data_IF_360615525438
#
_entry.id   IF_360615525438
#
_cell.length_a   1.000
_cell.length_b   1.000
_cell.length_c   1.000
_cell.angle_alpha   90.00
_cell.angle_beta   90.00
_cell.angle_gamma   90.00
#
_symmetry.space_group_name_H-M   'P 1'
#
loop_
_entity.id
_entity.type
_entity.pdbx_description
1 polymer ?
#
# COMPACT_ATOMS: atom_id res chain seq x y z
N UNK A 1 1.45 -10.36 33.53
CA UNK A 1 0.04 -11.33 33.33
C UNK A 1 -0.92 -10.60 31.71
N UNK A 2 -0.40 -9.08 31.11
CA UNK A 2 -1.09 -8.98 30.49
C UNK A 2 -0.32 -9.52 28.67
N UNK A 3 1.05 -10.43 28.94
CA UNK A 3 1.22 -10.93 27.57
C UNK A 3 0.57 -12.30 27.59
N UNK A 4 0.08 -12.86 28.75
CA UNK A 4 -0.79 -13.59 28.15
C UNK A 4 -2.39 -13.99 27.66
N UNK A 5 -2.86 -12.47 28.18
CA UNK A 5 -3.97 -12.27 27.78
C UNK A 5 -3.90 -12.01 26.59
N UNK A 6 -3.18 -11.57 25.89
CA UNK A 6 -3.29 -11.11 24.42
C UNK A 6 -2.74 -12.11 23.38
N UNK A 7 -2.11 -13.40 24.36
CA UNK A 7 -1.71 -14.27 23.22
C UNK A 7 -2.70 -15.17 23.43
N UNK A 8 -4.01 -14.86 24.34
CA UNK A 8 -5.23 -16.48 24.26
C UNK A 8 -6.36 -15.07 23.36
N UNK A 9 -6.24 -13.91 23.40
CA UNK A 9 -7.18 -13.35 22.84
C UNK A 9 -7.04 -13.51 21.14
N UNK A 10 -5.91 -13.39 20.78
CA UNK A 10 -5.06 -13.69 19.54
C UNK A 10 -5.46 -15.20 19.20
N UNK A 11 -5.53 -15.66 19.77
CA UNK A 11 -5.77 -17.43 19.72
C UNK A 11 -7.32 -17.50 19.46
N UNK A 12 -8.15 -16.85 20.69
CA UNK A 12 -9.31 -16.74 20.12
C UNK A 12 -10.03 -16.35 19.36
N UNK A 13 -9.39 -15.11 18.68
CA UNK A 13 -9.97 -14.51 17.57
C UNK A 13 -9.23 -15.09 16.33
N UNK A 14 -8.64 -15.71 16.22
CA UNK A 14 -7.91 -16.70 14.94
C UNK A 14 -9.06 -17.78 15.01
N UNK A 15 -9.52 -18.58 16.00
CA UNK A 15 -10.39 -19.36 16.24
C UNK A 15 -11.61 -19.34 15.57
N UNK A 16 -12.08 -18.00 16.33
CA UNK A 16 -13.58 -17.27 16.24
C UNK A 16 -13.36 -17.08 14.16
N UNK A 17 -12.78 -16.54 13.93
CA UNK A 17 -12.55 -16.51 12.30
C UNK A 17 -12.37 -17.44 11.36
N UNK A 18 -11.67 -18.25 11.93
CA UNK A 18 -11.73 -19.95 10.95
C UNK A 18 -12.59 -20.57 11.54
N UNK A 19 -13.14 -20.89 12.36
CA UNK A 19 -14.29 -21.24 12.67
C UNK A 19 -15.89 -20.88 12.20
N UNK A 20 -15.59 -19.22 12.46
CA UNK A 20 -16.91 -18.65 11.47
C UNK A 20 -16.68 -18.96 10.00
N UNK A 21 -15.43 -19.26 9.44
CA UNK A 21 -15.27 -18.96 8.12
C UNK A 21 -15.75 -20.35 7.22
N UNK A 22 -15.50 -21.74 8.48
CA UNK A 22 -16.28 -23.02 8.19
C UNK A 22 -17.44 -22.96 8.52
N UNK A 23 -18.22 -22.56 9.63
CA UNK A 23 -19.27 -22.54 10.21
C UNK A 23 -20.39 -21.90 9.10
N UNK A 24 -19.76 -20.86 8.38
CA UNK A 24 -20.97 -20.60 7.55
C UNK A 24 -20.52 -20.87 5.97
N UNK A 25 -19.26 -21.96 5.83
CA UNK A 25 -19.71 -22.26 4.58
C UNK A 25 -21.43 -23.06 4.68
N UNK A 26 -21.99 -22.86 3.41
CA UNK A 26 -23.44 -23.45 3.59
C UNK A 26 -23.26 -24.82 3.03
N UNK A 27 -24.14 -25.76 3.45
CA UNK A 27 -24.06 -27.14 3.44
C UNK A 27 -25.13 -27.71 2.24
N UNK A 28 -25.11 -26.54 1.47
CA UNK A 28 -25.64 -26.81 0.53
C UNK A 28 -25.35 -25.19 -1.31
N UNK A 29 -23.91 -26.15 -1.56
CA UNK A 29 -23.53 -25.26 -2.53
C UNK A 29 -23.97 -25.97 -3.85
N UNK A 30 -24.78 -25.67 -4.84
CA UNK A 30 -25.49 -26.37 -5.50
C UNK A 30 -24.39 -26.64 -6.61
N UNK A 31 -23.25 -25.52 -7.48
CA UNK A 31 -22.17 -25.69 -7.75
C UNK A 31 -21.29 -25.21 -7.44
N UNK A 32 -20.38 -25.93 -7.54
CA UNK A 32 -18.46 -25.96 -7.08
C UNK A 32 -17.62 -25.75 -7.80
N UNK A 33 -16.84 -24.36 -8.39
CA UNK A 33 -15.72 -24.56 -9.44
C UNK A 33 -14.81 -23.91 -8.58
N UNK A 34 -13.81 -24.76 -9.32
CA UNK A 34 -12.25 -24.49 -8.59
C UNK A 34 -11.34 -24.45 -9.81
N UNK A 35 -10.43 -23.08 -9.22
CA UNK A 35 -9.70 -22.29 -10.18
C UNK A 35 -8.31 -22.06 -9.43
N UNK A 36 -7.43 -22.05 -10.10
CA UNK A 36 -5.83 -22.14 -9.69
C UNK A 36 -5.03 -21.30 -10.72
N UNK A 37 -4.09 -20.75 -10.18
CA UNK A 37 -3.13 -19.97 -10.98
C UNK A 37 -1.69 -19.72 -10.49
N UNK A 38 -0.95 -19.16 -11.36
CA UNK A 38 0.36 -19.06 -10.50
C UNK A 38 1.01 -17.26 -11.46
N UNK A 39 1.75 -16.69 -11.09
CA UNK A 39 2.66 -15.93 -11.04
C UNK A 39 3.89 -15.74 -10.78
N UNK A 40 4.77 -15.55 -11.85
CA UNK A 40 6.47 -15.12 -11.91
C UNK A 40 6.90 -13.68 -11.96
N UNK A 41 7.28 -12.94 -11.38
CA UNK A 41 7.84 -11.88 -11.42
C UNK A 41 9.33 -11.38 -11.24
N UNK A 42 9.90 -11.33 -12.42
CA UNK A 42 11.20 -11.05 -12.55
C UNK A 42 11.48 -9.31 -12.46
N UNK A 43 12.37 -8.67 -11.75
CA UNK A 43 12.65 -7.17 -12.35
C UNK A 43 13.59 -7.43 -11.48
N UNK A 44 14.34 -5.96 -12.24
CA UNK A 44 15.71 -5.85 -11.92
C UNK A 44 15.73 -3.70 -11.48
N UNK A 45 16.17 -3.58 -10.65
CA UNK A 45 15.73 -2.46 -9.86
C UNK A 45 17.46 -1.77 -9.74
N UNK A 46 17.91 -0.56 -10.09
CA UNK A 46 18.98 -0.21 -9.91
C UNK A 46 18.71 1.43 -9.28
N UNK A 47 19.42 1.77 -8.16
CA UNK A 47 18.80 2.67 -7.39
C UNK A 47 20.19 3.73 -7.06
N UNK A 48 20.52 5.01 -7.35
CA UNK A 48 21.85 5.70 -6.72
C UNK A 48 21.52 6.92 -6.35
N UNK A 49 21.68 7.31 -5.27
CA UNK A 49 21.95 8.83 -4.01
C UNK A 49 20.52 8.99 -3.56
N UNK A 50 20.05 7.95 -3.55
CA UNK A 50 18.30 7.91 -2.52
C UNK A 50 18.24 8.60 -1.41
N UNK A 51 17.66 9.68 -1.43
CA UNK A 51 17.91 10.08 0.38
C UNK A 51 17.11 9.17 1.51
N UNK A 52 17.91 8.97 2.35
CA UNK A 52 17.17 8.79 3.49
C UNK A 52 17.55 9.87 4.45
N UNK A 53 16.56 9.55 5.87
CA UNK A 53 16.80 10.42 7.21
C UNK A 53 17.75 10.29 7.80
N UNK A 54 18.06 11.62 8.34
CA UNK A 54 19.33 10.87 9.20
C UNK A 54 18.64 10.11 10.26
N UNK A 55 20.45 9.31 10.81
CA UNK A 55 20.03 8.33 11.91
C UNK A 55 19.28 7.42 11.61
N UNK A 56 18.04 7.82 11.13
CA UNK A 56 17.12 6.37 10.33
C UNK A 56 17.94 5.41 9.29
N UNK A 57 17.92 4.17 9.26
CA UNK A 57 18.33 3.41 8.12
C UNK A 57 17.81 3.60 6.52
N UNK A 58 17.76 4.34 6.13
CA UNK A 58 17.89 5.20 4.66
C UNK A 58 18.55 4.27 3.42
N UNK A 59 18.40 4.26 2.52
CA UNK A 59 19.12 3.81 1.53
C UNK A 59 20.49 4.63 1.92
N UNK A 60 21.45 3.55 2.80
CA UNK A 60 22.61 4.22 3.31
C UNK A 60 23.09 4.44 2.03
N UNK A 61 24.02 5.84 2.12
CA UNK A 61 25.09 5.83 1.09
C UNK A 61 26.17 4.68 1.43
N UNK A 62 26.01 3.84 0.55
CA UNK A 62 27.01 2.52 0.40
C UNK A 62 28.16 3.25 0.26
N UNK A 63 29.36 3.10 1.19
CA UNK A 63 30.45 3.23 0.98
C UNK A 63 31.01 3.36 -0.60
N UNK A 64 30.36 2.52 -1.30
CA UNK A 64 30.56 2.50 -2.98
C UNK A 64 29.43 3.39 -3.58
N UNK A 65 28.98 4.63 -2.95
CA UNK A 65 28.60 5.85 -3.79
C UNK A 65 26.96 6.00 -3.90
N UNK A 66 27.00 5.24 -3.07
CA UNK A 66 25.00 4.88 -2.62
C UNK A 66 24.16 4.34 -4.21
N UNK A 67 25.07 3.54 -4.88
CA UNK A 67 24.70 2.61 -5.43
C UNK A 67 23.91 1.04 -5.15
N UNK A 68 22.41 0.79 -5.36
CA UNK A 68 22.13 -0.44 -5.46
C UNK A 68 21.67 -0.57 -6.93
N UNK A 69 22.28 -2.17 -7.10
CA UNK A 69 21.75 -3.28 -7.92
C UNK A 69 21.14 -4.15 -7.63
N UNK A 70 19.81 -4.45 -7.95
CA UNK A 70 19.37 -6.09 -7.34
C UNK A 70 18.14 -6.64 -8.44
N UNK A 71 18.05 -7.92 -8.49
CA UNK A 71 17.31 -8.53 -9.42
C UNK A 71 16.26 -8.93 -8.32
N UNK A 72 14.88 -8.97 -8.58
CA UNK A 72 13.99 -9.40 -7.50
C UNK A 72 13.06 -10.45 -8.07
N UNK A 73 12.93 -11.33 -7.26
CA UNK A 73 12.00 -12.73 -8.09
C UNK A 73 10.85 -13.22 -7.18
N UNK A 74 10.40 -13.04 -7.79
CA UNK A 74 8.58 -13.63 -6.96
C UNK A 74 7.27 -14.28 -7.57
N UNK A 75 7.91 -15.54 -7.00
CA UNK A 75 6.71 -16.79 -7.48
C UNK A 75 5.83 -16.65 -6.72
N UNK A 76 3.93 -16.73 -6.99
CA UNK A 76 3.10 -16.81 -6.38
C UNK A 76 2.27 -18.03 -6.98
N UNK A 77 1.85 -18.93 -5.82
CA UNK A 77 0.82 -19.88 -6.72
C UNK A 77 -0.57 -19.55 -5.87
N UNK A 78 -1.66 -19.50 -6.57
CA UNK A 78 -2.95 -19.22 -5.82
C UNK A 78 -4.18 -20.22 -5.92
N UNK A 79 -5.09 -20.76 -5.27
CA UNK A 79 -6.04 -21.26 -5.32
C UNK A 79 -7.41 -20.86 -5.16
N UNK A 80 -8.14 -20.86 -5.70
CA UNK A 80 -9.64 -20.55 -5.31
C UNK A 80 -10.61 -21.77 -5.43
N UNK A 81 -11.84 -21.55 -4.40
CA UNK A 81 -13.31 -22.60 -4.74
C UNK A 81 -14.63 -21.29 -4.14
N UNK A 82 -15.26 -21.58 -5.95
CA UNK A 82 -16.15 -20.73 -5.78
C UNK A 82 -17.50 -21.67 -5.79
N UNK A 83 -18.35 -20.65 -5.11
CA UNK A 83 -20.17 -21.57 -4.87
C UNK A 83 -20.74 -20.64 -5.23
N UNK A 84 -22.08 -20.78 -5.48
CA UNK A 84 -23.21 -19.83 -5.75
C UNK A 84 -25.00 -20.60 -4.88
N UNK A 85 -25.17 -20.12 -3.53
CA UNK A 85 -26.15 -20.24 -2.98
C UNK A 85 -27.48 -19.34 -3.03
N UNK A 86 -28.65 -19.94 -4.19
CA UNK A 86 -29.64 -19.62 -3.92
C UNK A 86 -30.08 -18.07 -2.66
N UNK A 87 -30.23 -18.77 -1.06
CA UNK A 87 -30.36 -18.17 -0.29
C UNK A 87 -29.00 -17.39 0.07
N UNK A 88 -27.88 -17.66 -0.21
CA UNK A 88 -26.64 -16.96 0.67
C UNK A 88 -25.78 -16.43 -0.28
N UNK A 89 -26.01 -15.91 -1.29
CA UNK A 89 -25.37 -14.80 -2.35
C UNK A 89 -24.10 -16.28 -3.05
N UNK A 90 -23.04 -15.40 -3.82
CA UNK A 90 -21.94 -16.11 -4.09
C UNK A 90 -20.55 -16.13 -3.12
N UNK A 91 -20.17 -16.92 -2.79
CA UNK A 91 -19.16 -17.55 -1.94
C UNK A 91 -17.54 -18.16 -2.39
N UNK A 92 -16.83 -17.82 -2.22
CA UNK A 92 -15.46 -17.54 -2.29
C UNK A 92 -14.32 -17.82 -1.12
N UNK A 93 -13.58 -18.56 -1.68
CA UNK A 93 -12.45 -19.39 -0.33
C UNK A 93 -10.81 -19.14 -1.40
N UNK A 94 -10.79 -18.70 -1.34
CA UNK A 94 -9.11 -17.94 -1.96
C UNK A 94 -8.09 -17.90 -0.90
N UNK A 95 -6.70 -18.17 -1.30
CA UNK A 95 -5.87 -18.49 -1.00
C UNK A 95 -4.50 -18.35 -1.89
N UNK A 96 -3.50 -17.61 -2.00
CA UNK A 96 -2.14 -17.36 -2.11
C UNK A 96 -0.83 -18.00 -1.47
N UNK A 97 0.12 -18.12 -2.03
CA UNK A 97 1.16 -18.15 -1.43
C UNK A 97 2.03 -17.62 -2.10
N UNK A 98 3.57 -16.59 -1.58
CA UNK A 98 4.54 -16.20 -2.12
C UNK A 98 5.38 -16.20 -1.87
N UNK A 99 6.54 -16.33 -2.32
CA UNK A 99 7.80 -15.93 -1.95
C UNK A 99 8.62 -15.04 -2.42
N UNK A 100 9.35 -14.22 -2.28
CA UNK A 100 10.54 -13.48 -2.77
C UNK A 100 11.59 -13.32 -2.49
N UNK A 101 12.95 -13.30 -3.37
CA UNK A 101 14.08 -13.40 -3.14
C UNK A 101 15.19 -12.42 -4.04
N UNK A 102 16.36 -12.35 -3.67
CA UNK A 102 17.10 -10.93 -4.51
C UNK A 102 17.98 -11.77 -4.78
N UNK A 103 18.65 -11.45 -5.84
CA UNK A 103 20.53 -11.84 -6.40
C UNK A 103 20.75 -10.46 -6.66
N UNK A 104 22.06 -9.94 -5.81
CA UNK A 104 22.54 -8.70 -6.54
C UNK A 104 23.99 -8.88 -7.15
N UNK A 105 23.60 -8.66 -8.61
CA UNK A 105 24.62 -8.53 -9.52
C UNK A 105 25.79 -7.46 -9.36
N UNK A 106 27.03 -7.56 -9.83
CA UNK A 106 28.10 -6.82 -9.48
C UNK A 106 27.99 -5.64 -10.82
N UNK A 107 27.93 -4.49 -10.59
CA UNK A 107 28.24 -3.79 -9.00
C UNK A 107 27.09 -3.46 -7.85
N UNK A 108 27.70 -4.35 -6.63
CA UNK A 108 26.30 -4.44 -5.91
C UNK A 108 27.03 -4.34 -4.30
N UNK A 109 25.84 -3.44 -3.26
CA UNK A 109 26.64 -3.21 -2.13
C UNK A 109 26.04 -4.35 -0.82
N UNK A 110 24.85 -5.17 -1.37
CA UNK A 110 24.02 -6.11 -0.46
C UNK A 110 24.99 -7.78 -0.63
N UNK A 111 24.85 -8.08 0.06
CA UNK A 111 24.82 -9.52 -0.10
C UNK A 111 23.32 -10.27 -0.74
N UNK A 112 24.00 -11.28 -1.05
CA UNK A 112 22.82 -12.21 -1.95
C UNK A 112 21.68 -12.59 -1.06
N UNK A 113 20.08 -13.18 -1.42
CA UNK A 113 19.14 -13.19 -0.51
C UNK A 113 18.90 -14.39 -1.54
N UNK A 114 18.35 -15.67 -0.82
CA UNK A 114 17.73 -16.72 -1.40
C UNK A 114 16.55 -16.95 -0.81
N UNK A 115 15.62 -17.85 -1.69
CA UNK A 115 14.32 -18.06 -1.13
C UNK A 115 14.84 -18.45 0.24
N UNK A 116 14.03 -17.92 1.28
CA UNK A 116 13.83 -18.37 3.01
C UNK A 116 12.77 -18.12 3.11
N UNK A 117 11.78 -17.33 3.32
CA UNK A 117 10.48 -17.38 3.64
C UNK A 117 9.37 -17.40 2.42
N UNK A 118 8.39 -18.50 2.39
CA UNK A 118 7.14 -18.66 1.94
C UNK A 118 6.38 -18.25 2.81
N UNK A 119 5.34 -17.33 2.40
CA UNK A 119 4.38 -16.78 3.23
C UNK A 119 3.12 -17.30 2.72
N UNK A 120 1.88 -17.40 2.87
CA UNK A 120 0.45 -17.15 3.17
C UNK A 120 0.41 -15.63 2.65
N UNK A 121 -0.02 -15.03 1.84
CA UNK A 121 -0.07 -13.45 1.44
C UNK A 121 -1.54 -13.34 1.43
N UNK A 122 -2.62 -14.40 0.87
CA UNK A 122 -3.73 -14.43 1.29
C UNK A 122 -4.04 -15.76 1.40
N UNK A 123 -5.28 -15.13 3.07
CA UNK A 123 -6.09 -16.12 2.88
C UNK A 123 -7.46 -15.99 3.26
N UNK A 124 -8.52 -16.05 2.58
CA UNK A 124 -9.84 -15.22 3.00
C UNK A 124 -10.79 -15.67 2.21
N UNK A 125 -12.01 -16.04 3.23
CA UNK A 125 -13.24 -16.25 2.56
C UNK A 125 -14.14 -14.63 2.22
N UNK A 126 -14.79 -14.96 1.28
CA UNK A 126 -15.50 -13.63 0.70
C UNK A 126 -17.04 -14.29 0.62
N UNK A 127 -18.33 -13.64 0.75
CA UNK A 127 -19.67 -13.59 0.51
C UNK A 127 -19.90 -12.05 -0.38
N UNK A 128 -20.84 -12.52 -1.51
CA UNK A 128 -21.23 -11.37 -2.27
C UNK A 128 -22.41 -11.47 -2.23
N UNK A 129 -23.04 -10.38 -2.15
CA UNK A 129 -24.87 -10.74 -2.22
C UNK A 129 -25.44 -11.91 -1.42
N UNK A 130 -24.89 -11.91 0.38
CA UNK A 130 -25.34 -12.19 1.24
C UNK A 130 -26.21 -12.09 1.82
N UNK A 131 -27.96 -12.73 1.72
CA UNK A 131 -29.03 -12.24 2.67
C UNK A 131 -29.74 -11.14 1.67
N UNK A 132 -29.85 -11.82 0.87
CA UNK A 132 -30.52 -11.23 -0.46
C UNK A 132 -29.99 -9.86 -1.38
N UNK A 133 -28.54 -9.78 -1.43
CA UNK A 133 -27.98 -8.61 -1.47
C UNK A 133 -27.62 -7.59 -0.43
N UNK A 134 -28.15 -7.85 0.31
CA UNK A 134 -27.65 -7.03 1.69
C UNK A 134 -26.21 -6.88 2.22
N UNK A 135 -25.32 -7.36 2.07
CA UNK A 135 -24.24 -7.39 2.94
C UNK A 135 -23.11 -8.18 1.17
N UNK A 136 -21.87 -7.79 1.54
CA UNK A 136 -21.00 -8.48 1.13
C UNK A 136 -20.18 -8.42 2.02
N UNK A 137 -18.86 -9.63 2.33
CA UNK A 137 -18.13 -9.65 3.39
C UNK A 137 -16.71 -10.11 2.71
N UNK A 138 -15.76 -9.65 3.58
CA UNK A 138 -14.49 -10.77 3.52
C UNK A 138 -13.49 -10.52 4.84
N UNK A 139 -13.23 -11.77 4.75
CA UNK A 139 -12.58 -12.25 6.30
C UNK A 139 -11.66 -13.14 6.03
N UNK A 140 -10.70 -12.33 6.67
CA UNK A 140 -8.94 -13.66 6.54
C UNK A 140 -7.95 -12.15 5.93
N UNK A 141 -6.83 -13.54 5.84
CA UNK A 141 -5.79 -11.88 5.28
C UNK A 141 -5.80 -11.82 3.91
N UNK A 142 -5.91 -10.51 3.41
CA UNK A 142 -5.97 -9.58 2.23
C UNK A 142 -5.11 -9.09 1.72
N UNK A 143 -4.97 -7.90 0.71
CA UNK A 143 -4.65 -6.77 0.60
C UNK A 143 -5.49 -5.72 1.08
N UNK A 144 -4.45 -4.76 1.07
CA UNK A 144 -5.61 -3.29 1.50
C UNK A 144 -5.42 -2.43 0.54
N UNK A 145 -5.26 -2.81 -0.58
CA UNK A 145 -4.90 -2.24 -1.93
C UNK A 145 -6.12 -1.40 -2.04
N UNK A 146 -6.19 0.11 -2.41
CA UNK A 146 -7.15 0.77 -2.88
C UNK A 146 -8.65 0.45 -2.13
N UNK A 147 -8.65 -0.05 -0.75
CA UNK A 147 -9.72 -0.72 -0.12
C UNK A 147 -11.15 0.34 0.02
N UNK A 148 -12.41 0.17 -0.44
CA UNK A 148 -13.24 0.82 -1.01
C UNK A 148 -12.54 2.33 -1.42
N UNK A 149 -11.97 2.60 -2.35
CA UNK A 149 -11.31 3.72 -3.05
C UNK A 149 -10.86 4.55 -2.36
N UNK A 150 -10.10 4.70 -1.25
CA UNK A 150 -9.35 5.07 0.00
C UNK A 150 -8.12 5.04 -0.77
N UNK A 151 -7.75 5.59 -1.67
CA UNK A 151 -6.13 5.25 -2.10
C UNK A 151 -5.23 6.29 -1.20
N UNK A 152 -5.58 7.25 -0.68
CA UNK A 152 -4.50 7.50 0.31
C UNK A 152 -4.64 7.29 1.64
N UNK A 153 -5.33 6.06 2.26
CA UNK A 153 -5.25 5.57 3.19
C UNK A 153 -4.56 4.29 3.15
N UNK A 154 -5.47 3.74 2.57
CA UNK A 154 -5.31 1.91 2.27
C UNK A 154 -4.59 1.77 0.60
N UNK A 155 -3.54 1.75 0.44
CA UNK A 155 -2.49 2.03 -0.40
C UNK A 155 -1.28 0.74 0.05
N UNK A 156 -1.85 -0.50 0.59
CA UNK A 156 -0.68 -1.72 1.10
C UNK A 156 -0.88 -2.47 0.29
N UNK A 157 -0.23 -3.86 0.19
CA UNK A 157 -0.26 -4.99 -0.54
C UNK A 157 0.35 -5.16 -2.06
N UNK A 158 0.62 -6.64 -2.11
CA UNK A 158 1.13 -6.69 -3.36
C UNK A 158 0.69 -6.65 -5.15
N UNK A 159 -0.90 -6.29 -5.50
CA UNK A 159 -1.13 -5.44 -6.73
C UNK A 159 -0.47 -5.08 -6.78
N UNK A 160 0.14 -3.50 -6.17
CA UNK A 160 1.08 -2.50 -6.78
C UNK A 160 2.36 -3.10 -6.87
N UNK A 161 3.21 -1.82 -7.25
CA UNK A 161 4.65 -2.22 -7.80
C UNK A 161 5.68 -2.80 -6.75
N UNK A 162 4.97 -2.99 -5.26
CA UNK A 162 5.44 -3.15 -4.20
C UNK A 162 6.45 -4.65 -3.95
N UNK A 163 7.23 -4.75 -2.85
CA UNK A 163 8.26 -5.60 -3.11
C UNK A 163 7.32 -7.16 -2.36
N UNK A 164 7.63 -7.08 -1.54
CA UNK A 164 6.89 -8.56 -0.81
C UNK A 164 5.60 -8.04 -0.15
N UNK A 165 5.02 -8.89 -0.26
CA UNK A 165 3.35 -8.83 0.31
C UNK A 165 3.29 -8.01 1.44
N UNK A 166 2.32 -7.29 1.22
CA UNK A 166 2.00 -6.31 2.79
C UNK A 166 0.48 -6.74 2.59
N UNK A 167 -0.10 -7.01 3.56
CA UNK A 167 -1.30 -8.08 3.96
C UNK A 167 -1.94 -7.40 5.21
N UNK A 168 -3.02 -7.42 5.50
CA UNK A 168 -3.70 -6.97 6.92
C UNK A 168 -4.52 -8.53 6.95
N UNK A 169 -4.37 -9.15 8.37
CA UNK A 169 -5.41 -10.19 8.50
C UNK A 169 -6.72 -8.99 8.98
N UNK A 170 -8.01 -9.04 8.58
CA UNK A 170 -9.28 -7.86 8.08
C UNK A 170 -10.27 -9.07 8.23
N UNK A 171 -11.21 -8.00 8.82
CA UNK A 171 -12.55 -8.83 8.45
C UNK A 171 -13.82 -7.05 7.96
N UNK A 172 -14.08 -7.44 6.86
CA UNK A 172 -14.96 -6.11 6.40
C UNK A 172 -16.27 -6.63 6.02
N UNK A 173 -16.98 -6.15 6.20
CA UNK A 173 -18.57 -5.75 5.76
C UNK A 173 -19.13 -4.67 4.82
N UNK A 174 -19.50 -4.72 3.76
CA UNK A 174 -20.08 -3.94 2.99
C UNK A 174 -21.23 -4.13 3.12
N UNK A 175 -22.12 -3.17 3.77
CA UNK A 175 -23.35 -3.18 3.42
C UNK A 175 -24.49 -2.32 3.01
N UNK A 176 -25.18 -2.73 1.99
CA UNK A 176 -26.15 -1.95 0.77
C UNK A 176 -27.33 -1.71 1.33
N UNK A 177 -27.25 -0.88 1.60
CA UNK A 177 -28.50 0.41 2.58
C UNK A 177 -29.64 0.81 1.34
N UNK A 178 -28.96 0.89 0.00
CA UNK A 178 -29.92 1.31 -1.15
C UNK A 178 -29.48 1.09 -2.03
N UNK A 179 -30.16 1.47 -3.60
CA UNK A 179 -29.39 1.39 -4.79
C UNK A 179 -28.08 2.23 -5.07
N UNK A 180 -28.00 3.18 -4.34
CA UNK A 180 -26.57 4.35 -3.99
C UNK A 180 -25.59 4.17 -2.95
N UNK A 181 -26.49 4.09 -1.68
CA UNK A 181 -25.46 3.92 -0.37
C UNK A 181 -24.57 2.89 0.06
N UNK A 182 -23.96 2.62 0.02
CA UNK A 182 -23.26 1.64 0.98
C UNK A 182 -22.60 2.32 2.67
N UNK A 183 -22.76 1.25 3.53
CA UNK A 183 -21.82 1.13 4.93
C UNK A 183 -20.92 -0.08 4.73
N UNK A 184 -19.67 0.90 4.93
CA UNK A 184 -18.21 -0.55 4.78
C UNK A 184 -18.22 -0.43 6.35
N UNK A 185 -18.11 -1.99 7.16
CA UNK A 185 -17.39 -1.67 8.31
C UNK A 185 -16.47 -2.46 8.58
N UNK A 186 -15.10 -2.21 9.18
CA UNK A 186 -13.98 -3.04 9.11
C UNK A 186 -13.40 -3.30 10.29
N UNK A 187 -12.79 -4.14 10.84
CA UNK A 187 -11.69 -4.45 11.61
C UNK A 187 -10.59 -5.20 11.14
N UNK A 188 -9.52 -4.59 11.43
CA UNK A 188 -8.06 -5.00 10.78
C UNK A 188 -6.60 -5.40 11.52
N UNK A 189 -6.07 -6.16 11.91
CA UNK A 189 -4.95 -6.56 12.33
C UNK A 189 -3.61 -6.75 11.50
N UNK A 190 -2.62 -6.31 12.15
CA UNK A 190 -1.14 -6.88 11.23
C UNK A 190 0.19 -7.22 12.87
N UNK A 191 0.47 -8.30 12.34
CA UNK A 191 1.40 -8.88 13.59
C UNK A 191 2.91 -8.58 12.96
N UNK A 192 3.50 -8.29 14.10
CA UNK A 192 4.85 -8.01 14.01
C UNK A 192 6.38 -9.91 13.35
N UNK A 193 5.22 -10.35 14.14
CA UNK A 193 6.10 -11.65 14.19
C UNK A 193 4.98 -13.07 13.25
N UNK A 194 4.30 -12.94 13.09
CA UNK A 194 3.41 -13.98 12.64
C UNK A 194 3.18 -14.60 11.19
N UNK A 195 4.12 -14.30 10.51
CA UNK A 195 4.24 -14.64 9.15
C UNK A 195 4.18 -16.40 9.76
N UNK A 196 2.78 -17.16 8.57
CA UNK A 196 3.47 -18.63 8.54
C UNK A 196 4.42 -18.81 7.35
N UNK A 197 5.58 -18.89 8.17
CA UNK A 197 7.08 -19.12 7.54
C UNK A 197 7.38 -20.44 7.48
N UNK A 198 7.47 -20.91 6.00
CA UNK A 198 8.71 -22.25 5.86
C UNK A 198 9.28 -21.77 6.01
N UNK A 199 10.81 -21.94 6.66
CA UNK A 199 12.08 -21.50 6.01
C UNK A 199 13.14 -21.59 7.41
N UNK A 200 14.38 -21.70 6.97
CA UNK A 200 15.36 -21.99 8.25
C UNK A 200 15.08 -21.12 9.56
N UNK A 201 15.70 -20.75 10.71
CA UNK A 201 15.35 -20.00 11.69
C UNK A 201 16.79 -18.93 11.18
N UNK A 202 17.72 -19.06 10.10
CA UNK A 202 18.52 -17.96 9.73
C UNK A 202 17.80 -16.91 8.90
N UNK A 203 16.69 -16.67 8.63
CA UNK A 203 15.39 -16.09 7.85
C UNK A 203 14.85 -15.21 9.04
N UNK A 204 14.70 -15.74 10.21
CA UNK A 204 13.93 -15.02 11.23
C UNK A 204 14.22 -13.46 11.55
N UNK A 205 15.64 -12.79 10.92
CA UNK A 205 16.06 -11.73 11.69
C UNK A 205 16.17 -11.07 10.21
N UNK A 206 16.40 -11.48 9.02
CA UNK A 206 16.59 -10.01 8.19
C UNK A 206 15.62 -9.98 7.28
N UNK A 207 15.16 -8.70 7.56
CA UNK A 207 14.46 -7.11 6.84
C UNK A 207 14.28 -7.70 5.52
N UNK A 208 12.83 -8.11 5.30
CA UNK A 208 12.55 -8.22 3.80
C UNK A 208 13.29 -7.09 2.49
N UNK A 209 13.13 -5.43 3.42
CA UNK A 209 14.06 -4.87 2.55
C UNK A 209 15.64 -5.34 1.90
N UNK A 210 16.34 -5.96 3.14
CA UNK A 210 18.05 -6.42 2.78
C UNK A 210 18.40 -5.34 2.81
N UNK A 211 18.00 -4.00 2.46
CA UNK A 211 18.77 -2.63 2.52
C UNK A 211 19.23 -2.25 3.85
N UNK A 212 20.27 -2.94 4.45
CA UNK A 212 20.90 -3.25 5.39
C UNK A 212 20.35 -2.81 6.68
N UNK A 213 20.42 -4.24 7.44
CA UNK A 213 20.91 -4.13 9.00
C UNK A 213 19.66 -3.50 9.85
N UNK A 214 18.78 -3.39 9.89
CA UNK A 214 17.52 -2.85 10.94
C UNK A 214 16.08 -3.28 9.88
N UNK A 215 15.75 -4.45 10.28
CA UNK A 215 14.41 -4.89 10.11
C UNK A 215 13.33 -3.59 10.80
N UNK A 216 12.61 -2.30 10.33
CA UNK A 216 11.91 -1.88 11.09
C UNK A 216 10.55 -3.53 11.35
N UNK A 217 10.50 -3.48 12.53
CA UNK A 217 9.84 -4.43 13.06
C UNK A 217 8.63 -4.05 12.72
N UNK A 218 7.79 -4.70 11.70
CA UNK A 218 6.10 -4.99 11.32
C UNK A 218 5.69 -4.14 12.46
N UNK A 219 5.38 -2.94 12.65
CA UNK A 219 4.76 -2.66 14.12
C UNK A 219 3.32 -3.48 14.20
N UNK A 220 3.02 -4.65 14.76
CA UNK A 220 1.97 -4.67 15.61
C UNK A 220 1.09 -3.83 15.59
N UNK A 221 -0.06 -3.17 14.62
CA UNK A 221 -0.90 -2.56 14.74
C UNK A 221 -2.69 -2.98 14.57
N UNK A 222 -3.91 -2.20 14.93
CA UNK A 222 -4.99 -2.48 14.69
C UNK A 222 -5.60 -1.58 14.48
N UNK A 223 -6.80 -1.61 13.06
CA UNK A 223 -7.62 -0.54 13.55
C UNK A 223 -8.89 -0.29 13.01
N UNK A 224 -10.18 -0.32 13.44
CA UNK A 224 -11.44 -0.25 12.87
C UNK A 224 -12.00 0.74 12.03
N UNK A 225 -12.64 0.30 11.21
CA UNK A 225 -13.28 1.64 11.10
C UNK A 225 -14.46 1.55 10.04
N UNK A 226 -15.42 2.84 10.21
CA UNK A 226 -17.07 2.79 8.84
C UNK A 226 -16.67 3.97 8.02
N UNK A 227 -17.24 3.31 6.59
CA UNK A 227 -17.14 4.22 5.66
C UNK A 227 -18.70 4.55 5.11
N UNK A 228 -19.03 5.48 5.29
CA UNK A 228 -20.34 5.63 4.25
C UNK A 228 -19.91 6.05 2.95
N UNK A 229 -20.51 5.23 2.09
CA UNK A 229 -20.57 5.74 0.81
C UNK A 229 -21.79 6.00 0.16
N UNK A 230 -22.02 6.91 -0.76
CA UNK A 230 -23.40 7.04 -1.27
C UNK A 230 -23.15 8.66 -2.80
N UNK A 231 -24.27 9.09 -3.06
CA UNK A 231 -24.21 9.40 -4.10
C UNK A 231 -25.18 10.98 -4.07
N UNK A 232 -24.74 12.26 -3.52
CA UNK A 232 -26.20 13.30 -4.03
C UNK A 232 -26.24 13.70 -5.22
N UNK A 233 -26.21 13.28 -5.91
CA UNK A 233 -26.83 13.18 -7.45
C UNK A 233 -25.40 12.47 -8.30
N UNK A 234 -26.37 12.26 -9.24
CA UNK A 234 -25.39 10.67 -10.28
C UNK A 234 -23.85 11.42 -10.11
N UNK A 235 -23.51 12.77 -10.33
CA UNK A 235 -22.17 13.64 -11.10
C UNK A 235 -21.60 13.76 -9.61
N UNK A 236 -22.00 13.02 -8.21
CA UNK A 236 -21.30 13.48 -6.93
C UNK A 236 -21.42 12.48 -5.76
N UNK A 237 -20.52 11.39 -6.45
CA UNK A 237 -20.50 10.10 -5.55
C UNK A 237 -19.88 10.88 -4.28
N UNK A 238 -19.95 10.64 -3.15
CA UNK A 238 -19.25 10.96 -2.22
C UNK A 238 -19.03 9.63 -0.83
N UNK A 239 -18.15 9.82 0.01
CA UNK A 239 -17.84 9.09 1.03
C UNK A 239 -17.42 10.21 2.18
N UNK A 240 -17.43 9.27 3.75
CA UNK A 240 -17.71 9.95 4.81
C UNK A 240 -17.28 8.96 5.88
N UNK A 241 -16.22 9.01 6.57
CA UNK A 241 -15.07 7.80 7.37
C UNK A 241 -15.11 8.22 8.87
N UNK A 242 -14.89 7.28 9.38
CA UNK A 242 -14.88 7.58 10.50
C UNK A 242 -13.77 6.26 11.32
N UNK A 243 -12.35 6.11 11.68
CA UNK A 243 -11.59 5.05 11.87
C UNK A 243 -10.52 5.38 13.05
N UNK A 244 -9.83 4.48 13.70
CA UNK A 244 -9.26 4.35 14.83
C UNK A 244 -7.92 3.51 14.52
N UNK A 245 -6.71 3.84 14.54
CA UNK A 245 -5.39 3.23 14.27
C UNK A 245 -4.75 3.03 16.05
N UNK A 246 -4.26 2.17 16.14
CA UNK A 246 -3.73 1.74 17.41
C UNK A 246 -2.08 0.88 16.93
N UNK A 247 -1.11 1.24 17.36
CA UNK A 247 0.01 1.08 17.31
C UNK A 247 0.31 0.40 18.56
N UNK A 248 0.99 -0.78 18.85
CA UNK A 248 1.83 -1.10 19.90
C UNK A 248 3.58 -0.40 19.85
N UNK A 249 3.57 -0.31 21.28
CA UNK A 249 4.81 0.06 21.30
C UNK A 249 6.05 -0.75 20.70
N UNK A 250 7.14 -0.45 20.10
CA UNK A 250 8.23 -0.91 19.75
C UNK A 250 9.48 -0.31 19.93
N UNK A 251 10.67 -1.05 19.44
CA UNK A 251 11.63 -0.49 19.40
C UNK A 251 12.20 -0.84 17.81
N UNK A 252 13.08 0.60 17.59
CA UNK A 252 14.03 0.51 16.85
C UNK A 252 15.12 0.53 16.90
N UNK A 253 16.20 -0.35 17.06
CA UNK A 253 17.66 -0.29 17.49
C UNK A 253 17.54 -0.11 19.09
N UNK A 254 18.19 0.77 19.51
CA UNK A 254 17.84 0.85 21.40
C UNK A 254 16.47 1.94 21.70
N UNK A 255 15.92 2.55 20.41
CA UNK A 255 15.09 3.49 21.08
C UNK A 255 13.92 3.08 21.14
N UNK A 256 12.64 2.90 22.23
CA UNK A 256 11.81 2.31 22.38
C UNK A 256 10.81 3.65 21.77
N UNK A 257 9.94 2.92 20.70
CA UNK A 257 8.98 4.14 20.32
C UNK A 257 7.18 3.79 21.72
N UNK A 258 7.16 4.84 22.10
CA UNK A 258 5.52 4.16 22.87
C UNK A 258 3.97 3.77 21.59
N UNK A 259 3.44 3.65 22.51
CA UNK A 259 2.26 2.93 21.64
C UNK A 259 1.34 4.56 21.40
N UNK A 260 1.08 4.18 20.30
CA UNK A 260 -0.04 5.34 19.39
C UNK A 260 -1.76 4.72 19.37
N UNK A 261 -2.32 5.74 19.77
CA UNK A 261 -3.74 5.82 19.26
C UNK A 261 -4.12 7.28 18.35
N UNK A 262 -4.72 6.51 17.49
CA UNK A 262 -5.38 8.17 16.32
C UNK A 262 -7.11 7.51 16.02
N UNK A 263 -7.87 8.41 16.25
CA UNK A 263 -8.86 8.57 15.52
C UNK A 263 -8.84 9.77 14.50
N UNK A 264 -9.36 9.15 13.40
CA UNK A 264 -9.10 9.84 11.91
C UNK A 264 -10.96 10.51 11.39
N UNK A 265 -11.12 11.20 11.06
CA UNK A 265 -12.43 11.41 10.50
C UNK A 265 -12.25 12.33 9.06
N UNK A 266 -12.61 11.80 7.99
CA UNK A 266 -12.48 12.09 6.65
C UNK A 266 -13.47 12.20 6.00
N UNK A 267 -13.71 13.03 4.50
CA UNK A 267 -14.62 12.95 3.51
C UNK A 267 -13.80 13.02 2.24
N UNK A 268 -14.17 11.99 1.31
CA UNK A 268 -13.90 12.25 -0.26
C UNK A 268 -15.15 12.35 -0.75
N UNK A 269 -15.03 13.01 -2.19
CA UNK A 269 -15.75 13.64 -3.02
C UNK A 269 -15.39 13.17 -4.20
N UNK A 270 -15.93 12.92 -5.44
CA UNK A 270 -15.86 12.47 -6.26
C UNK A 270 -16.60 13.35 -7.41
N UNK A 271 -16.86 14.17 -8.11
CA UNK A 271 -17.72 14.71 -8.99
C UNK A 271 -17.19 14.72 -10.56
N UNK A 272 -17.89 14.26 -11.01
CA UNK A 272 -17.96 13.30 -12.84
C UNK A 272 -18.60 15.16 -13.32
N UNK A 273 -17.79 15.25 -13.94
CA UNK A 273 -17.81 16.97 -14.55
C UNK A 273 -18.63 16.48 -16.02
N UNK A 274 -18.15 15.65 -16.40
CA UNK A 274 -18.53 15.15 -17.77
C UNK A 274 -17.97 13.99 -17.74
N UNK A 275 -17.94 12.95 -19.53
CA UNK A 275 -17.63 12.02 -19.88
C UNK A 275 -15.78 12.08 -19.75
N UNK A 276 -15.08 13.08 -19.99
CA UNK A 276 -13.65 13.44 -19.76
C UNK A 276 -13.27 13.58 -18.28
N UNK A 277 -13.53 14.72 -17.96
CA UNK A 277 -13.66 15.33 -16.59
C UNK A 277 -14.16 15.31 -14.96
N UNK A 278 -12.99 14.54 -14.35
CA UNK A 278 -13.60 14.32 -12.82
C UNK A 278 -12.63 15.04 -12.08
N UNK A 279 -13.41 15.26 -10.40
CA UNK A 279 -12.79 16.01 -9.85
C UNK A 279 -12.47 15.06 -8.74
N UNK A 280 -11.12 14.71 -8.24
CA UNK A 280 -11.03 14.24 -6.37
C UNK A 280 -10.52 15.37 -5.73
N UNK A 281 -11.20 15.41 -4.53
CA UNK A 281 -11.47 16.43 -3.55
C UNK A 281 -11.22 15.05 -2.08
N UNK A 282 -10.12 15.57 -1.09
CA UNK A 282 -10.19 14.96 -0.04
C UNK A 282 -10.12 15.30 1.12
N UNK A 283 -10.39 15.52 2.26
CA UNK A 283 -9.79 15.80 3.46
C UNK A 283 -10.04 15.29 5.24
N UNK A 284 -9.04 15.10 5.46
CA UNK A 284 -8.91 14.06 6.31
C UNK A 284 -7.90 14.91 7.97
N UNK A 285 -8.66 14.61 9.30
CA UNK A 285 -7.64 15.17 10.35
C UNK A 285 -7.54 13.94 11.21
N UNK A 286 -6.74 14.00 11.60
CA UNK A 286 -6.59 12.80 12.91
C UNK A 286 -6.22 13.12 14.62
N UNK A 287 -6.51 12.97 15.51
CA UNK A 287 -6.44 12.98 16.83
C UNK A 287 -6.14 12.17 17.60
N UNK A 288 -5.09 12.09 18.99
CA UNK A 288 -4.63 10.83 19.47
C UNK A 288 -4.44 11.22 20.57
N UNK A 289 -3.53 10.50 21.10
CA UNK A 289 -2.00 10.14 21.98
C UNK A 289 -1.58 9.00 21.79
N UNK A 290 -0.29 9.11 22.67
CA UNK A 290 0.93 8.33 22.60
C UNK A 290 1.03 7.94 23.92
N UNK A 291 1.95 6.80 24.76
CA UNK A 291 2.02 6.06 25.89
C UNK A 291 2.87 7.21 26.67
N UNK A 292 3.77 8.45 26.29
CA UNK A 292 4.08 9.16 27.31
C UNK A 292 2.94 10.35 27.29
N UNK A 293 1.60 10.31 27.06
CA UNK A 293 0.62 11.22 27.39
C UNK A 293 0.62 12.27 26.24
N UNK A 294 1.58 12.59 25.38
CA UNK A 294 1.29 13.26 24.49
C UNK A 294 0.57 13.61 23.16
N UNK A 295 -0.01 14.77 23.17
CA UNK A 295 -1.42 15.01 22.20
C UNK A 295 -0.67 14.70 20.66
N UNK A 296 -1.41 13.45 20.05
CA UNK A 296 -1.02 13.18 18.34
C UNK A 296 -2.05 14.21 17.78
N UNK A 297 -1.84 14.77 16.72
CA UNK A 297 -2.86 15.24 15.89
C UNK A 297 -1.81 15.56 14.30
N UNK A 298 -2.96 15.54 13.13
CA UNK A 298 -2.32 15.91 12.34
C UNK A 298 -3.48 16.02 11.26
N UNK A 299 -3.50 16.38 9.87
CA UNK A 299 -4.01 16.86 8.60
C UNK A 299 -3.66 15.90 7.21
N UNK A 300 -4.52 15.75 6.63
CA UNK A 300 -4.13 15.50 5.33
C UNK A 300 -5.31 16.11 4.31
N UNK A 301 -5.17 16.52 2.73
CA UNK A 301 -6.03 16.60 2.15
C UNK A 301 -5.37 16.50 0.57
N UNK A 302 -6.46 15.96 -0.50
CA UNK A 302 -5.91 15.74 -1.46
C UNK A 302 -7.35 16.50 -2.22
N UNK A 303 -6.39 17.36 -3.91
CA UNK A 303 -7.74 17.96 -4.19
C UNK A 303 -6.34 17.54 -6.10
N UNK A 304 -6.98 17.17 -7.05
CA UNK A 304 -7.27 16.33 -8.39
C UNK A 304 -7.92 16.99 -8.97
N UNK A 305 -7.48 17.28 -10.69
CA UNK A 305 -8.25 17.26 -11.89
C UNK A 305 -8.14 16.36 -12.33
N UNK A 306 -8.88 15.43 -13.15
CA UNK A 306 -8.24 14.08 -14.02
C UNK A 306 -9.02 14.45 -15.53
N UNK A 307 -8.28 14.42 -16.50
CA UNK A 307 -8.52 14.42 -17.45
C UNK A 307 -8.61 12.98 -18.64
N UNK A 308 -9.42 12.76 -19.18
CA UNK A 308 -9.38 11.21 -20.11
C UNK A 308 -9.71 11.54 -20.80
N UNK A 309 -9.60 11.61 -22.19
CA UNK A 309 -10.05 11.71 -23.56
C UNK A 309 -11.02 10.29 -24.49
N UNK A 310 -12.63 10.99 -24.32
CA UNK A 310 -13.51 9.99 -24.76
C UNK A 310 -13.45 9.49 -26.37
N UNK A 311 -12.46 10.12 -26.89
CA UNK A 311 -12.64 9.63 -28.50
C UNK A 311 -12.16 8.03 -28.52
N UNK A 312 -12.91 7.79 -29.58
CA UNK A 312 -12.65 6.35 -29.60
C UNK A 312 -11.52 5.68 -30.91
N UNK A 313 -10.54 6.63 -30.62
CA UNK A 313 -9.21 6.47 -31.59
C UNK A 313 -9.02 5.43 -30.55
N UNK A 314 -7.73 4.76 -31.33
CA UNK A 314 -6.64 3.99 -30.66
C UNK A 314 -5.94 3.98 -30.01
N UNK A 315 -5.84 5.47 -29.72
CA UNK A 315 -5.12 6.26 -28.44
C UNK A 315 -5.46 7.29 -27.69
N UNK A 316 -5.48 6.97 -26.40
CA UNK A 316 -6.42 7.55 -25.47
C UNK A 316 -5.32 8.63 -24.10
N UNK A 317 -5.30 9.74 -24.76
CA UNK A 317 -4.71 10.73 -23.60
C UNK A 317 -5.17 10.96 -22.86
N UNK A 318 -4.76 10.96 -21.77
CA UNK A 318 -5.25 11.26 -20.59
C UNK A 318 -3.90 11.87 -19.57
N UNK A 319 -4.73 13.13 -18.36
CA UNK A 319 -3.97 14.01 -17.37
C UNK A 319 -4.66 13.81 -16.37
N UNK A 320 -3.58 14.41 -15.73
CA UNK A 320 -3.87 14.99 -14.21
C UNK A 320 -3.24 16.24 -13.47
N UNK A 321 -3.82 16.76 -12.52
CA UNK A 321 -3.28 17.80 -12.00
C UNK A 321 -3.62 17.46 -10.89
N UNK A 322 -2.82 17.28 -9.37
CA UNK A 322 -3.16 16.83 -8.01
C UNK A 322 -2.12 17.55 -7.41
N UNK A 323 -3.05 17.69 -6.16
CA UNK A 323 -2.09 18.44 -4.85
C UNK A 323 -2.59 17.46 -3.74
N UNK A 324 -1.35 16.90 -2.82
CA UNK A 324 -1.70 16.84 -1.60
C UNK A 324 -0.95 17.09 -0.76
N UNK A 325 -1.39 17.42 0.31
CA UNK A 325 -1.14 17.81 1.78
C UNK A 325 -1.03 16.64 2.82
N UNK A 326 -0.24 17.04 3.66
CA UNK A 326 -0.15 16.55 4.83
C UNK A 326 0.89 16.92 5.31
N UNK A 327 0.08 17.05 7.05
CA UNK A 327 0.97 18.12 8.16
C UNK A 327 1.85 17.72 8.07
N UNK A 328 3.01 18.20 9.09
CA UNK A 328 4.53 18.15 9.88
C UNK A 328 4.47 18.31 10.98
N UNK A 329 5.84 18.23 11.70
CA UNK A 329 5.57 18.44 13.46
C UNK A 329 7.29 19.41 13.11
N UNK A 330 7.17 20.92 13.45
CA UNK A 330 8.10 21.29 13.62
C UNK A 330 8.73 21.24 15.26
N UNK A 331 8.48 20.39 15.90
CA UNK A 331 9.16 19.52 16.66
C UNK A 331 9.28 17.85 16.86
N UNK A 332 9.41 17.29 15.46
CA UNK A 332 9.69 15.58 15.51
C UNK A 332 11.10 15.43 16.29
N UNK A 333 11.52 16.42 16.54
CA UNK A 333 13.03 16.29 17.29
C UNK A 333 13.44 16.29 18.47
N UNK A 334 12.19 16.87 19.53
CA UNK A 334 12.27 17.38 21.08
C UNK A 334 11.23 15.29 21.33
N UNK A 335 11.86 15.07 22.36
CA UNK A 335 11.10 14.25 23.50
C UNK A 335 10.14 14.39 23.90
N UNK A 336 9.82 15.60 24.15
CA UNK A 336 8.58 15.73 25.02
C UNK A 336 7.60 17.04 24.22
N UNK A 337 6.50 16.51 24.11
CA UNK A 337 5.53 17.81 23.51
C UNK A 337 4.53 16.94 22.81
N UNK A 338 3.18 18.10 21.96
CA UNK A 338 2.11 17.39 21.05
C UNK A 338 3.02 17.15 19.65
N UNK A 339 2.93 15.86 18.64
CA UNK A 339 2.80 15.54 17.59
C UNK A 339 2.30 15.98 16.84
N UNK A 340 2.03 16.89 15.51
CA UNK A 340 1.26 17.70 14.46
C UNK A 340 1.23 16.44 13.21
N UNK A 341 2.49 16.16 13.04
CA UNK A 341 2.61 15.43 11.86
C UNK A 341 1.61 14.37 11.51
N UNK A 342 0.79 14.21 10.35
CA UNK A 342 0.09 13.48 9.60
C UNK A 342 0.90 11.92 9.81
N UNK A 343 0.14 10.92 10.39
CA UNK A 343 0.27 9.43 10.24
C UNK A 343 -0.34 8.88 9.01
N UNK A 344 0.41 8.04 7.90
CA UNK A 344 0.33 8.18 6.99
C UNK A 344 -1.09 6.78 7.01
N UNK A 345 -1.33 6.11 8.23
CA UNK A 345 -2.33 4.97 8.28
C UNK A 345 -1.84 3.65 7.93
N UNK A 346 -2.48 3.50 7.32
CA UNK A 346 -1.86 2.33 5.92
C UNK A 346 -1.72 2.71 4.58
N UNK A 347 -1.53 3.81 4.40
CA UNK A 347 -0.26 4.24 2.88
C UNK A 347 0.90 4.30 2.97
N UNK A 348 1.30 3.79 1.97
CA UNK A 348 2.54 3.37 1.98
C UNK A 348 3.33 4.34 0.68
N UNK A 349 2.34 4.81 -0.22
CA UNK A 349 2.81 6.28 -1.22
C UNK A 349 3.67 5.75 -2.57
N UNK A 350 3.44 4.43 -2.57
CA UNK A 350 3.80 3.99 -4.34
C UNK A 350 3.22 4.60 -5.41
N UNK A 351 2.27 5.32 -5.46
CA UNK A 351 1.73 5.96 -6.04
C UNK A 351 1.93 7.23 -6.61
N UNK A 352 3.37 7.92 -5.16
CA UNK A 352 3.65 8.87 -5.32
C UNK A 352 5.10 8.73 -5.98
N UNK A 353 5.78 8.10 -5.55
CA UNK A 353 7.10 7.53 -5.82
C UNK A 353 7.73 6.00 -5.30
N UNK A 354 7.91 5.29 -6.37
CA UNK A 354 9.24 4.22 -5.77
C UNK A 354 10.62 4.75 -5.26
N UNK A 355 11.08 5.91 -5.15
CA UNK A 355 12.54 5.76 -4.45
C UNK A 355 11.97 6.15 -3.44
N UNK A 356 10.73 6.55 -3.04
CA UNK A 356 9.89 7.57 -1.89
C UNK A 356 9.75 5.98 -1.04
N UNK A 357 9.71 4.94 -1.84
CA UNK A 357 9.01 3.82 -0.86
C UNK A 357 9.92 3.04 -0.20
N UNK A 358 11.47 3.56 -0.10
CA UNK A 358 12.21 2.62 0.23
C UNK A 358 12.92 3.25 1.27
N UNK A 359 12.85 4.87 1.24
CA UNK A 359 12.71 6.26 2.44
C UNK A 359 11.50 6.01 3.37
N UNK A 360 10.56 5.66 3.16
CA UNK A 360 9.44 5.28 4.04
C UNK A 360 9.91 4.00 4.97
N UNK A 361 10.27 3.10 4.37
CA UNK A 361 10.58 2.09 5.01
C UNK A 361 11.45 1.98 6.32
N UNK A 362 12.35 3.16 6.07
CA UNK A 362 13.69 3.36 6.87
C UNK A 362 12.77 4.60 7.55
N UNK A 363 12.50 5.46 7.73
CA UNK A 363 11.92 6.41 8.48
C UNK A 363 10.93 7.21 8.49
N UNK A 364 9.85 7.25 9.54
CA UNK A 364 8.86 8.15 9.96
C UNK A 364 9.28 9.47 8.89
N UNK A 365 8.15 10.43 8.08
CA UNK A 365 8.30 11.78 7.37
C UNK A 365 7.90 12.11 5.81
N UNK A 366 8.21 10.56 4.75
CA UNK A 366 8.39 10.82 3.57
C UNK A 366 6.82 10.82 3.35
N UNK A 367 5.92 10.19 3.82
CA UNK A 367 4.45 10.29 3.63
C UNK A 367 3.69 10.98 4.47
N UNK A 368 4.44 11.87 5.36
CA UNK A 368 4.22 12.90 6.38
C UNK A 368 4.72 14.18 5.82
N UNK A 369 4.51 15.39 6.18
CA UNK A 369 5.24 16.35 6.37
C UNK A 369 5.40 17.15 4.67
N UNK A 370 4.22 16.87 3.87
CA UNK A 370 4.74 17.10 2.66
C UNK A 370 3.14 18.54 1.69
N UNK A 371 3.85 18.86 0.94
CA UNK A 371 2.89 19.16 -0.12
C UNK A 371 3.62 18.99 -1.11
N UNK A 372 2.86 18.44 -2.07
CA UNK A 372 3.21 17.75 -3.45
C UNK A 372 2.43 18.19 -4.32
N UNK A 373 2.85 19.15 -5.27
CA UNK A 373 2.04 19.35 -6.37
C UNK A 373 2.40 18.22 -7.86
N UNK A 374 1.67 17.36 -8.59
CA UNK A 374 1.58 16.48 -9.33
C UNK A 374 1.32 16.56 -10.66
N UNK A 375 2.09 17.27 -11.66
CA UNK A 375 1.21 16.94 -13.20
C UNK A 375 1.67 15.81 -13.43
N UNK A 376 0.52 14.91 -13.93
CA UNK A 376 0.69 13.56 -14.76
C UNK A 376 0.16 14.00 -16.08
N UNK A 377 0.64 13.16 -17.03
CA UNK A 377 0.44 13.26 -18.73
C UNK A 377 1.10 11.96 -19.32
N UNK A 378 0.01 11.26 -19.96
CA UNK A 378 -0.04 10.12 -20.63
C UNK A 378 -0.82 9.48 -21.61
N UNK A 379 -0.34 8.45 -22.52
CA UNK A 379 -1.13 7.89 -23.62
C UNK A 379 -1.66 6.35 -23.34
N UNK A 380 -2.40 5.84 -23.34
CA UNK A 380 -2.63 4.25 -23.71
C UNK A 380 -3.32 4.28 -24.77
N UNK A 381 -2.56 3.49 -25.68
CA UNK A 381 -2.35 3.41 -26.98
C UNK A 381 -2.72 1.94 -27.87
N UNK A 382 -3.49 1.12 -26.46
CA UNK A 382 -4.21 0.16 -27.04
C UNK A 382 -3.22 -1.37 -26.73
N UNK A 383 -4.02 -2.10 -27.23
CA UNK A 383 -3.53 -3.52 -26.62
C UNK A 383 -2.83 -3.56 -25.72
N UNK A 384 -2.94 -2.66 -24.04
CA UNK A 384 -2.22 -2.62 -22.64
C UNK A 384 -0.52 -2.22 -22.78
N UNK A 385 -0.86 -1.52 -24.20
CA UNK A 385 0.16 -0.36 -24.45
C UNK A 385 -0.12 0.74 -23.84
N UNK A 386 1.11 1.22 -22.38
CA UNK A 386 0.31 2.59 -21.87
C UNK A 386 1.62 3.64 -21.71
N UNK A 387 2.02 4.41 -22.12
CA UNK A 387 2.81 5.40 -21.76
C UNK A 387 2.44 6.03 -20.44
N UNK A 388 2.77 6.61 -19.71
CA UNK A 388 3.02 7.94 -18.90
C UNK A 388 3.82 8.30 -18.01
N UNK A 389 3.65 9.64 -17.89
CA UNK A 389 4.84 10.52 -17.01
C UNK A 389 4.28 11.46 -15.94
N UNK A 390 5.19 11.87 -14.68
CA UNK A 390 5.01 12.68 -13.94
C UNK A 390 5.87 13.12 -13.47
N UNK A 391 5.63 14.81 -12.85
CA UNK A 391 6.46 15.51 -12.57
C UNK A 391 5.66 16.55 -11.29
N UNK A 392 6.50 16.67 -10.37
CA UNK A 392 6.11 17.56 -9.64
C UNK A 392 7.42 18.79 -8.46
N UNK A 393 7.48 19.46 -7.82
CA UNK A 393 7.81 20.11 -6.74
C UNK A 393 7.28 19.54 -5.34
N UNK A 394 8.23 19.59 -4.42
CA UNK A 394 7.32 18.53 -3.11
C UNK A 394 8.21 19.90 -1.86
N UNK A 395 7.63 20.13 -0.82
CA UNK A 395 7.78 21.09 -0.04
C UNK A 395 7.28 20.42 1.52
N UNK A 396 8.04 20.66 2.41
CA UNK A 396 8.37 20.42 3.79
C UNK A 396 6.43 21.53 4.26
N UNK A 397 5.89 20.65 5.33
CA UNK A 397 4.76 21.76 5.28
C UNK A 397 5.30 21.96 6.94
N UNK A 398 6.08 21.69 7.58
CA UNK A 398 6.83 21.67 8.52
C UNK A 398 8.53 21.58 8.98
N UNK A 399 9.37 22.68 9.18
CA UNK A 399 10.62 22.75 9.57
C UNK A 399 11.15 21.49 10.40
N UNK A 400 11.18 20.30 10.04
CA UNK A 400 11.28 19.41 11.31
C UNK A 400 12.52 19.09 11.38
N UNK A 401 13.21 19.60 11.12
CA UNK A 401 15.07 18.90 11.06
C UNK A 401 15.21 17.72 10.42
N UNK A 402 14.29 16.91 10.34
CA UNK A 402 14.29 15.19 9.66
C UNK A 402 15.61 15.64 8.30
N UNK A 403 15.17 16.01 7.65
CA UNK A 403 15.89 16.24 6.25
C UNK A 403 17.54 16.22 6.47
N UNK A 404 17.74 17.22 7.31
CA UNK A 404 19.11 17.76 8.12
C UNK A 404 19.29 18.80 7.93
N UNK A 405 17.96 19.72 7.48
CA UNK A 405 18.46 20.88 6.76
C UNK A 405 17.32 21.86 7.32
N UNK A 406 17.45 22.96 7.77
CA UNK A 406 16.45 23.98 8.16
C UNK A 406 15.77 24.41 7.01
N UNK A 407 15.94 23.98 6.00
CA UNK A 407 15.14 24.09 4.45
C UNK A 407 13.68 23.63 4.14
N UNK A 408 13.10 23.84 3.60
CA UNK A 408 11.52 23.51 3.06
C UNK A 408 11.24 23.09 2.00
N UNK A 409 12.32 23.49 0.68
CA UNK A 409 12.16 22.61 -0.15
C UNK A 409 12.86 21.20 -0.23
N UNK A 410 11.55 20.27 -0.71
CA UNK A 410 12.19 18.78 -0.48
C UNK A 410 12.83 18.08 -1.44
N UNK A 411 12.56 19.26 -2.53
CA UNK A 411 12.80 18.86 -4.17
C UNK A 411 11.98 18.81 -5.00
N UNK A 412 12.32 18.37 -6.63
CA UNK A 412 12.03 18.06 -7.64
C UNK A 412 11.53 16.75 -7.98
N UNK A 413 10.62 16.16 -8.39
CA UNK A 413 10.61 14.73 -8.65
C UNK A 413 9.83 14.60 -9.94
N UNK A 414 10.38 13.38 -10.77
CA UNK A 414 9.84 12.97 -11.92
C UNK A 414 9.73 11.74 -12.23
N UNK A 415 9.54 11.38 -12.82
CA UNK A 415 8.97 9.49 -13.18
C UNK A 415 8.26 9.48 -14.70
N UNK A 416 8.60 8.58 -15.69
CA UNK A 416 8.20 8.43 -16.88
C UNK A 416 8.24 6.64 -16.81
N UNK A 417 7.11 6.10 -17.33
CA UNK A 417 6.85 4.58 -17.13
C UNK A 417 5.55 4.40 -18.36
N UNK A 418 6.43 2.62 -19.23
CA UNK A 418 6.10 2.45 -19.98
C UNK A 418 5.45 0.79 -19.72
N UNK A 419 3.98 0.60 -19.66
CA UNK A 419 3.38 -0.52 -19.38
C UNK A 419 3.49 -1.38 -21.34
N UNK A 420 3.47 -2.41 -21.24
CA UNK A 420 3.78 -3.20 -22.20
C UNK A 420 3.52 -4.62 -22.58
N UNK A 421 2.74 -5.21 -23.36
CA UNK A 421 2.53 -6.98 -23.04
C UNK A 421 3.70 -7.34 -24.03
N UNK A 422 4.12 -8.69 -23.87
CA UNK A 422 4.90 -9.47 -24.61
C UNK A 422 4.21 -10.45 -25.04
N UNK A 423 3.23 -10.92 -24.12
CA UNK A 423 1.93 -11.69 -24.54
C UNK A 423 0.89 -11.80 -24.39
N UNK A 424 0.01 -11.54 -24.91
CA UNK A 424 -1.41 -11.40 -24.20
C UNK A 424 -2.15 -13.11 -24.82
N UNK A 425 -3.04 -13.80 -23.54
CA UNK A 425 -3.98 -14.39 -23.79
C UNK A 425 -5.00 -13.77 -24.49
N UNK A 426 -5.25 -14.88 -25.61
CA UNK A 426 -6.34 -14.96 -26.16
C UNK A 426 -7.46 -16.15 -25.21
N UNK A 427 -8.61 -15.15 -24.45
CA UNK A 427 -9.45 -15.45 -24.25
C UNK A 427 -10.84 -16.07 -24.33
N UNK A 428 -10.75 -15.80 -25.48
CA UNK A 428 -11.75 -16.61 -26.37
C UNK A 428 -11.43 -18.32 -26.86
N UNK A 429 -10.04 -18.01 -26.72
CA UNK A 429 -9.84 -19.72 -26.69
C UNK A 429 -8.95 -20.23 -25.49
N UNK A 430 -9.69 -19.51 -24.44
CA UNK A 430 -9.91 -19.93 -23.44
C UNK A 430 -7.72 -20.15 -22.30
N UNK A 431 -7.40 -19.15 -23.21
CA UNK A 431 -5.71 -19.22 -23.00
C UNK A 431 -6.10 -18.29 -21.73
N UNK A 432 -5.06 -19.04 -20.94
CA UNK A 432 -4.45 -18.09 -19.39
C UNK A 432 -3.09 -17.39 -19.38
N UNK A 433 -2.38 -17.93 -20.41
CA UNK A 433 -0.81 -17.34 -20.55
C UNK A 433 -0.58 -16.33 -20.68
N UNK A 434 -0.62 -15.03 -19.74
CA UNK A 434 -0.13 -13.61 -20.74
C UNK A 434 1.20 -13.58 -19.64
N UNK A 435 2.15 -12.91 -21.00
CA UNK A 435 3.33 -11.73 -20.09
C UNK A 435 3.22 -10.38 -20.57
N UNK A 436 3.18 -9.82 -19.50
CA UNK A 436 3.69 -8.39 -18.97
C UNK A 436 4.66 -8.03 -18.67
N UNK A 437 5.08 -6.65 -19.19
CA UNK A 437 6.38 -5.65 -18.82
C UNK A 437 6.20 -4.34 -18.43
N UNK A 438 7.13 -4.12 -17.55
CA UNK A 438 6.99 -2.12 -17.76
C UNK A 438 8.46 -2.17 -17.83
N UNK A 439 8.98 -0.75 -17.87
CA UNK A 439 10.03 0.11 -17.93
C UNK A 439 10.01 1.56 -17.09
N UNK A 440 10.63 1.74 -16.08
CA UNK A 440 10.18 2.69 -15.06
C UNK A 440 11.52 3.60 -15.04
N UNK A 441 11.65 5.03 -14.83
CA UNK A 441 12.81 5.72 -14.57
C UNK A 441 12.19 7.13 -13.93
N UNK A 442 12.62 6.79 -12.53
CA UNK A 442 12.55 8.47 -11.68
C UNK A 442 13.38 9.22 -11.36
N UNK A 443 13.18 10.01 -11.37
CA UNK A 443 14.67 10.94 -11.19
C UNK A 443 14.15 11.98 -10.15
N UNK A 444 14.73 12.39 -9.53
CA UNK A 444 14.50 13.06 -8.04
C UNK A 444 16.01 14.09 -7.88
N UNK A 445 16.05 15.49 -7.57
CA UNK A 445 16.28 16.67 -7.48
C UNK A 445 16.46 17.20 -5.96
N UNK A 446 16.95 16.60 -5.28
CA UNK A 446 16.60 17.35 -4.05
C UNK A 446 17.06 19.05 -3.61
N UNK A 447 15.74 19.40 -2.59
CA UNK A 447 16.24 20.67 -2.02
C UNK A 447 16.88 21.14 -1.30
N UNK A 448 16.53 22.36 -0.74
CA UNK A 448 17.32 22.47 0.82
C UNK A 448 16.94 22.44 1.93
N UNK A 449 15.77 21.16 1.70
CA UNK A 449 15.33 20.05 3.15
C UNK A 449 16.52 19.28 3.04
N UNK A 450 17.14 18.91 2.77
CA UNK A 450 18.18 17.76 2.64
C UNK A 450 19.34 18.40 2.66
N UNK A 451 20.50 17.68 3.45
CA UNK A 451 21.57 17.91 3.53
C UNK A 451 23.01 17.60 2.09
N UNK A 452 21.80 16.83 1.21
CA UNK A 452 22.64 16.57 0.03
C UNK A 452 22.17 17.17 -0.85
N UNK A 453 23.00 17.55 -2.37
CA UNK A 453 22.25 18.41 -3.18
C UNK A 453 22.76 17.08 -4.28
N UNK A 454 23.06 15.97 -4.37
CA UNK A 454 23.09 14.83 -4.97
C UNK A 454 21.72 14.03 -5.68
N UNK A 455 21.62 14.60 -6.79
CA UNK A 455 20.29 14.20 -7.73
C UNK A 455 20.16 12.56 -7.53
N UNK A 456 19.31 12.13 -6.82
CA UNK A 456 18.89 10.63 -7.16
C UNK A 456 18.55 9.96 -8.12
N UNK A 457 18.46 9.01 -8.65
CA UNK A 457 17.79 8.02 -9.91
C UNK A 457 17.50 6.97 -9.16
N UNK A 458 16.33 6.43 -9.98
CA UNK A 458 15.67 4.73 -9.71
C UNK A 458 15.14 4.52 -11.30
N UNK A 459 15.80 3.24 -11.74
CA UNK A 459 15.39 2.66 -12.92
C UNK A 459 14.73 1.12 -12.33
N UNK A 460 13.65 0.70 -13.44
CA UNK A 460 13.34 -0.61 -13.23
C UNK A 460 12.87 -1.19 -14.21
N UNK A 461 13.21 -2.40 -14.91
CA UNK A 461 12.60 -2.96 -15.96
C UNK A 461 11.50 -4.49 -14.86
N UNK A 462 10.96 -4.63 -15.38
CA UNK A 462 9.62 -6.00 -15.13
C UNK A 462 9.84 -6.67 -15.93
N UNK A 463 9.25 -8.03 -15.59
CA UNK A 463 8.53 -9.08 -17.02
C UNK A 463 7.56 -10.13 -15.69
N UNK A 464 6.19 -10.28 -16.01
CA UNK A 464 5.50 -11.09 -15.18
C UNK A 464 4.87 -11.93 -15.91
N UNK A 465 5.13 -13.02 -15.36
CA UNK A 465 4.19 -14.18 -16.20
C UNK A 465 3.09 -14.49 -15.24
N UNK A 466 2.06 -14.64 -15.94
CA UNK A 466 0.78 -15.40 -15.54
C UNK A 466 0.28 -16.85 -15.59
N UNK A 467 -0.04 -17.83 -15.36
CA UNK A 467 -0.62 -19.14 -15.85
C UNK A 467 -1.82 -19.31 -15.38
#
# INVERSE_FOLDING_TARGET
MQAGNDALLTAAVRGVLCAAALAAAPAAMADVDFNAGADLRIRQELMKNVPGLPGGGGVSTSPRGGFVNHMRFRPRVWGEIKGVSENAGAWRLYTRIADEFRWCPEPHNHSQTFPCEVIIDNLFLEGVGVFDGLLDMRIGRQDLYNYCGLDHIFYDGTPGDGSRTLYSDMAAFKFHVDEVSTVDLFALYNFDETDIRWGTDRCKHKSLTGLGGGAEPEMDDWGIGAIWGSKMADWLPYQVFVMQKNTHKFYRGKVEHPWTQREVVGTKLMPQLDEEWSLQLEAMGQVGCNGDHDTLSGWSSYAGVNWKSATASGIKPFGSLGYHFMSGDEHAAEEDGGHSAWDPLWYRGINDSEMFLYGTLYGPGWWSNMHFLKLRAGLDLGRAHRIAAYIGPMFAAAKDGLGGSDGAFKGFISQVRYDFPLWLADKEKGERFEVVGHVLAEFFNPGDYFETDKPAFFFRWQVEFKF
#
